data_IF_411626244722
#
_entry.id   IF_411626244722
#
_cell.length_a   1.000
_cell.length_b   1.000
_cell.length_c   1.000
_cell.angle_alpha   90.00
_cell.angle_beta   90.00
_cell.angle_gamma   90.00
#
_symmetry.space_group_name_H-M   'P 1'
#
loop_
_entity.id
_entity.type
_entity.pdbx_description
1 polymer ?
#
# COMPACT_ATOMS: atom_id res chain seq x y z
N UNK A 1 23.59 7.77 -30.11
CA UNK A 1 22.57 8.21 -29.25
C UNK A 1 21.68 6.80 -28.71
N UNK A 2 21.92 6.25 -27.08
CA UNK A 2 21.72 5.32 -26.36
C UNK A 2 20.27 5.41 -26.31
N UNK A 3 19.43 4.25 -26.59
CA UNK A 3 17.95 3.91 -26.76
C UNK A 3 17.71 3.79 -25.08
N UNK A 4 17.30 4.61 -24.50
CA UNK A 4 16.97 4.47 -22.71
C UNK A 4 15.83 3.21 -22.73
N UNK A 5 16.51 2.13 -21.95
CA UNK A 5 15.62 0.91 -22.27
C UNK A 5 14.62 1.62 -20.93
N UNK A 6 13.14 1.11 -21.51
CA UNK A 6 12.21 0.77 -20.94
C UNK A 6 11.78 -0.09 -19.64
N UNK A 7 11.83 0.09 -18.13
CA UNK A 7 11.36 -0.46 -17.59
C UNK A 7 9.82 -0.83 -17.25
N UNK A 8 8.97 -2.09 -17.48
CA UNK A 8 7.75 -2.22 -17.63
C UNK A 8 7.42 -2.20 -16.34
N UNK A 9 6.40 -1.51 -15.55
CA UNK A 9 6.05 -1.47 -13.90
C UNK A 9 5.42 -2.34 -13.55
N UNK A 10 5.79 -3.04 -12.70
CA UNK A 10 5.59 -4.39 -11.88
C UNK A 10 4.11 -4.20 -11.54
N UNK A 11 3.33 -5.25 -11.85
CA UNK A 11 1.74 -5.06 -11.00
C UNK A 11 1.34 -5.06 -9.93
N UNK A 12 0.13 -4.64 -9.59
CA UNK A 12 0.03 -4.71 -8.23
C UNK A 12 -0.34 -5.51 -7.13
N UNK A 13 0.62 -6.04 -5.68
CA UNK A 13 0.06 -6.80 -4.98
C UNK A 13 -0.61 -6.76 -4.07
N UNK A 14 -1.22 -5.84 -4.16
CA UNK A 14 -2.24 -5.33 -3.34
C UNK A 14 -3.22 -6.64 -2.60
N UNK A 15 -3.60 -7.74 -3.14
CA UNK A 15 -3.78 -9.19 -2.38
C UNK A 15 -3.15 -9.88 -1.56
N UNK A 16 -1.70 -9.62 -1.28
CA UNK A 16 -0.71 -9.83 -0.33
C UNK A 16 -0.93 -9.33 0.70
N UNK A 17 -2.03 -8.10 1.15
CA UNK A 17 -1.92 -7.60 2.02
C UNK A 17 -3.08 -8.28 2.90
N UNK A 18 -3.70 -9.13 2.60
CA UNK A 18 -4.89 -9.54 3.56
C UNK A 18 -3.87 -10.93 4.03
N UNK A 19 -4.34 -11.10 5.17
CA UNK A 19 -4.15 -11.66 6.62
C UNK A 19 -5.42 -12.25 6.97
N UNK A 20 -5.37 -13.46 7.00
CA UNK A 20 -6.19 -15.04 7.59
C UNK A 20 -5.96 -15.43 8.63
N UNK A 21 -6.55 -14.88 9.84
CA UNK A 21 -6.30 -15.63 11.02
C UNK A 21 -7.47 -15.57 11.72
N UNK A 22 -7.33 -17.56 11.71
CA UNK A 22 -8.46 -17.94 13.16
C UNK A 22 -9.90 -17.46 12.96
N UNK A 23 -10.12 -17.40 11.34
CA UNK A 23 -11.21 -17.31 10.51
C UNK A 23 -11.86 -15.57 10.44
N UNK A 24 -10.76 -14.89 11.24
CA UNK A 24 -11.40 -12.89 11.14
C UNK A 24 -10.25 -12.37 9.85
N UNK A 25 -10.78 -12.08 9.11
CA UNK A 25 -9.87 -11.25 7.84
C UNK A 25 -9.11 -10.19 8.63
N UNK A 26 -8.15 -10.41 9.18
CA UNK A 26 -7.20 -8.85 9.80
C UNK A 26 -6.76 -7.90 8.31
N UNK A 27 -7.30 -6.81 8.23
CA UNK A 27 -7.15 -5.98 7.45
C UNK A 27 -5.79 -5.01 8.41
N UNK A 28 -4.63 -4.41 7.23
CA UNK A 28 -4.04 -3.75 7.88
C UNK A 28 -4.49 -2.45 7.70
N UNK A 29 -3.97 -1.37 8.31
CA UNK A 29 -4.15 0.05 8.37
C UNK A 29 -4.58 0.53 7.26
N UNK A 30 -5.96 0.73 6.89
CA UNK A 30 -6.61 1.56 6.15
C UNK A 30 -6.60 3.08 6.14
N UNK A 31 -6.71 4.14 5.39
CA UNK A 31 -6.38 5.64 5.17
C UNK A 31 -7.37 5.87 5.41
N UNK A 32 -7.69 6.80 6.71
CA UNK A 32 -9.15 7.42 7.39
C UNK A 32 -9.93 8.51 5.86
N UNK A 33 -9.42 8.96 5.53
CA UNK A 33 -9.13 10.01 3.94
C UNK A 33 -9.76 9.10 3.11
N UNK A 34 -9.72 7.94 2.78
CA UNK A 34 -9.64 7.31 1.05
C UNK A 34 -10.81 6.02 1.55
N UNK A 35 -11.19 5.66 2.59
CA UNK A 35 -12.16 4.45 2.71
C UNK A 35 -11.29 2.88 2.49
N UNK A 36 -12.18 2.19 2.74
CA UNK A 36 -12.02 0.62 3.05
C UNK A 36 -11.46 0.75 1.71
N UNK A 37 -10.25 -0.43 1.60
CA UNK A 37 -9.48 -0.50 0.27
C UNK A 37 -8.21 0.23 -0.08
N UNK A 38 -7.79 1.05 0.25
CA UNK A 38 -6.47 1.73 0.81
C UNK A 38 -5.75 1.54 1.87
N UNK A 39 -5.43 0.67 1.34
CA UNK A 39 -3.90 0.40 2.49
C UNK A 39 -2.43 1.25 2.45
N UNK A 40 -2.38 1.87 4.03
CA UNK A 40 -1.40 2.31 3.70
C UNK A 40 0.29 1.91 3.42
N UNK A 41 0.83 2.68 3.29
CA UNK A 41 2.52 2.14 3.52
C UNK A 41 2.86 2.12 4.56
N UNK A 42 3.00 1.15 4.83
CA UNK A 42 3.91 0.81 6.23
C UNK A 42 5.90 0.96 5.77
N UNK A 43 6.20 2.06 6.41
CA UNK A 43 7.73 2.45 6.13
C UNK A 43 8.01 2.46 7.67
N UNK A 44 9.47 2.60 8.52
CA UNK A 44 9.84 2.52 9.07
C UNK A 44 9.10 3.39 10.15
N UNK A 45 9.51 4.78 9.97
CA UNK A 45 9.31 5.89 10.14
C UNK A 45 7.47 6.62 10.42
N UNK A 46 6.92 5.91 9.34
CA UNK A 46 5.41 6.44 9.02
C UNK A 46 4.75 5.54 8.18
N UNK A 47 3.25 5.55 8.23
CA UNK A 47 1.89 5.19 7.14
C UNK A 47 1.95 6.25 6.40
N UNK A 48 1.79 5.55 5.70
CA UNK A 48 1.93 6.86 3.99
C UNK A 48 1.17 6.31 2.81
N UNK A 49 -0.41 7.36 2.38
CA UNK A 49 -1.20 6.96 1.86
C UNK A 49 -0.87 6.96 0.31
N UNK A 50 -0.56 6.25 -0.58
CA UNK A 50 0.01 6.55 -2.26
C UNK A 50 -1.55 7.32 -2.67
N UNK A 51 -2.52 7.13 -2.42
CA UNK A 51 -3.61 8.09 -2.89
C UNK A 51 -4.03 9.53 -2.83
N UNK A 52 -3.42 9.96 -1.69
CA UNK A 52 -4.04 10.94 -1.01
C UNK A 52 -3.09 11.68 -0.04
N UNK A 53 -1.90 11.21 -0.39
CA UNK A 53 -0.66 11.75 0.25
C UNK A 53 -0.65 11.68 1.50
N UNK A 54 -1.68 11.17 1.95
CA UNK A 54 -1.86 11.41 3.73
C UNK A 54 -0.96 11.25 4.52
N UNK A 55 0.10 11.03 5.81
CA UNK A 55 1.10 10.71 5.88
C UNK A 55 0.91 10.45 7.88
N UNK A 56 1.11 9.52 8.21
CA UNK A 56 0.63 9.62 9.71
C UNK A 56 2.52 9.17 10.07
N UNK A 57 2.87 9.45 11.18
CA UNK A 57 3.74 9.29 11.50
C UNK A 57 3.84 8.01 12.31
N UNK A 58 4.67 7.26 12.64
CA UNK A 58 4.21 5.65 13.08
C UNK A 58 4.62 5.94 15.08
#
# INVERSE_FOLDING_TARGET
MAKKKVKNKVPSTKYKKFTISDGKVTRKKYCPKCGPGIFMGEHKDRYYCGKCHYMEKK
#
